data_IF_533743130718
#
_entry.id   IF_533743130718
#
_cell.length_a   1.000
_cell.length_b   1.000
_cell.length_c   1.000
_cell.angle_alpha   90.00
_cell.angle_beta   90.00
_cell.angle_gamma   90.00
#
_symmetry.space_group_name_H-M   'P 1'
#
loop_
_entity.id
_entity.type
_entity.pdbx_description
1 polymer ?
#
# COMPACT_ATOMS: atom_id res chain seq x y z
N UNK A 1 3.53 14.97 1.08
CA UNK A 1 2.45 15.32 1.58
C UNK A 1 1.71 14.56 1.87
N UNK A 2 1.32 13.75 3.11
CA UNK A 2 0.20 12.89 3.20
C UNK A 2 -1.34 13.11 2.61
N UNK A 3 -2.14 11.76 1.80
CA UNK A 3 -3.02 12.64 0.89
C UNK A 3 -4.17 12.60 2.08
N UNK A 4 -5.03 13.01 1.97
CA UNK A 4 -6.32 13.08 2.84
C UNK A 4 -7.27 12.28 2.48
N UNK A 5 -7.93 12.09 4.03
CA UNK A 5 -8.51 10.51 4.21
C UNK A 5 -9.68 10.18 2.83
N UNK A 6 -10.05 11.23 2.08
CA UNK A 6 -10.61 10.91 1.25
C UNK A 6 -9.95 10.25 0.14
N UNK A 7 -8.81 10.68 -0.36
CA UNK A 7 -7.87 10.20 -1.49
C UNK A 7 -7.25 8.69 -1.57
N UNK A 8 -7.19 8.77 -0.06
CA UNK A 8 -6.65 7.28 0.85
C UNK A 8 -7.99 6.43 0.49
N UNK A 9 -9.21 6.89 0.90
CA UNK A 9 -9.94 5.55 0.48
C UNK A 9 -10.40 5.68 -1.09
N UNK A 10 -10.44 6.60 -1.66
CA UNK A 10 -10.36 6.50 -3.37
C UNK A 10 -9.27 5.43 -3.80
N UNK A 11 -7.95 5.74 -3.58
CA UNK A 11 -7.29 4.78 -3.77
C UNK A 11 -7.26 3.33 -3.48
N UNK A 12 -7.66 3.30 -2.28
CA UNK A 12 -8.12 1.66 -2.06
C UNK A 12 -9.29 1.15 -2.50
N UNK A 13 -10.40 1.74 -2.97
CA UNK A 13 -11.36 1.30 -3.77
C UNK A 13 -11.18 0.79 -4.87
N UNK A 14 -9.63 1.77 -5.68
CA UNK A 14 -9.40 1.34 -7.16
C UNK A 14 -8.48 0.38 -7.22
N UNK A 15 -7.81 0.17 -6.05
CA UNK A 15 -6.97 -0.99 -5.77
C UNK A 15 -7.41 -2.06 -5.28
N UNK A 16 -8.38 -2.33 -5.08
CA UNK A 16 -9.17 -3.40 -4.85
C UNK A 16 -9.65 -3.79 -6.00
N UNK A 17 -10.06 -3.07 -7.57
CA UNK A 17 -10.56 -3.20 -8.17
C UNK A 17 -9.60 -3.73 -9.66
N UNK A 18 -8.06 -2.90 -9.04
CA UNK A 18 -7.09 -3.68 -9.86
C UNK A 18 -6.39 -4.57 -9.67
N UNK A 19 -6.00 -4.98 -8.05
CA UNK A 19 -5.85 -6.41 -7.50
C UNK A 19 -6.54 -7.91 -8.06
N UNK A 20 -8.37 -7.23 -7.91
CA UNK A 20 -9.03 -7.99 -8.78
C UNK A 20 -8.90 -8.94 -10.05
N UNK A 21 -8.60 -7.73 -10.98
CA UNK A 21 -8.18 -7.80 -12.34
C UNK A 21 -6.41 -8.16 -12.90
N UNK A 22 -5.85 -8.51 -11.48
CA UNK A 22 -4.19 -8.99 -11.76
C UNK A 22 -3.20 -7.25 -12.30
N UNK A 23 -3.39 -6.27 -11.72
CA UNK A 23 -3.03 -5.67 -12.33
C UNK A 23 -2.32 -4.69 -11.03
N UNK A 24 -1.38 -6.08 -10.14
CA UNK A 24 -0.22 -5.22 -9.20
C UNK A 24 0.60 -4.34 -9.72
N UNK A 25 0.93 -4.37 -11.27
CA UNK A 25 2.27 -3.33 -11.76
C UNK A 25 1.98 -2.25 -11.65
N UNK A 26 0.66 -1.60 -11.94
CA UNK A 26 0.15 -0.01 -11.77
C UNK A 26 0.28 0.04 -10.57
N UNK A 27 -0.60 -0.48 -9.25
CA UNK A 27 -0.71 -0.48 -7.72
C UNK A 27 1.06 -0.29 -7.13
N UNK A 28 1.90 -1.04 -7.93
CA UNK A 28 3.32 -0.63 -7.32
C UNK A 28 3.89 0.43 -7.60
N UNK A 29 3.04 1.30 -8.93
CA UNK A 29 3.71 2.68 -9.29
C UNK A 29 3.50 3.67 -8.83
N UNK A 30 1.93 3.45 -8.55
CA UNK A 30 1.49 4.53 -7.47
C UNK A 30 1.66 4.52 -6.10
N UNK A 31 2.04 3.08 -5.61
CA UNK A 31 2.93 3.23 -4.11
C UNK A 31 4.35 3.70 -4.39
N UNK A 32 4.64 3.40 -5.06
CA UNK A 32 5.85 4.61 -5.09
C UNK A 32 5.84 5.90 -4.97
N UNK A 33 4.79 6.87 -5.48
CA UNK A 33 4.76 8.05 -4.84
C UNK A 33 3.84 8.43 -3.16
N UNK A 34 3.44 6.89 -2.86
CA UNK A 34 2.65 7.59 -1.35
C UNK A 34 3.49 7.61 -0.23
N UNK A 35 2.79 8.30 0.87
CA UNK A 35 3.61 8.48 2.15
C UNK A 35 3.53 7.16 2.64
N UNK A 36 4.90 6.89 3.44
CA UNK A 36 5.32 5.05 4.28
C UNK A 36 3.88 4.97 4.93
N UNK A 37 3.23 5.80 5.95
CA UNK A 37 2.13 5.42 6.50
C UNK A 37 1.10 5.13 5.35
N UNK A 38 0.31 5.76 4.45
CA UNK A 38 -0.56 5.55 3.43
C UNK A 38 -0.56 4.44 2.76
N UNK A 39 1.12 4.07 2.71
CA UNK A 39 1.32 2.64 2.02
C UNK A 39 1.44 1.72 3.05
N UNK A 40 1.23 1.48 4.04
CA UNK A 40 1.58 0.69 4.97
C UNK A 40 -0.33 0.23 5.22
N UNK A 41 -0.97 1.69 5.20
CA UNK A 41 -2.56 1.48 5.15
C UNK A 41 -3.11 0.85 4.15
N UNK A 42 -2.52 0.77 3.36
CA UNK A 42 -2.56 0.51 1.47
C UNK A 42 -2.32 -1.17 1.94
N UNK A 43 -1.34 -1.53 2.13
CA UNK A 43 -0.81 -3.06 2.19
C UNK A 43 -2.04 -3.82 3.06
N UNK A 44 -2.00 -3.16 4.01
CA UNK A 44 -3.43 -3.80 4.94
C UNK A 44 -4.44 -4.16 4.60
N UNK A 45 -4.78 -3.24 4.15
CA UNK A 45 -6.16 -3.51 3.26
C UNK A 45 -6.35 -4.51 2.24
N UNK A 46 -5.07 -4.92 1.51
CA UNK A 46 -4.99 -5.68 0.81
C UNK A 46 -5.41 -7.34 1.12
N UNK A 47 -6.04 -8.16 0.27
CA UNK A 47 -5.57 -9.81 0.97
C UNK A 47 -4.46 -9.90 1.35
N UNK A 48 -3.74 -10.88 1.85
CA UNK A 48 -2.50 -11.47 2.71
C UNK A 48 -1.54 -12.22 1.75
N UNK A 49 -2.55 -12.57 0.54
CA UNK A 49 -2.01 -12.93 -0.39
C UNK A 49 -0.95 -12.13 -1.34
N UNK A 50 -1.76 -10.82 -1.25
CA UNK A 50 -1.22 -9.92 -2.50
C UNK A 50 0.05 -9.18 -1.59
N UNK A 51 -0.22 -9.11 -0.36
CA UNK A 51 0.53 -8.05 0.73
C UNK A 51 2.35 -8.48 0.34
N UNK A 52 2.36 -9.28 0.03
CA UNK A 52 3.95 -10.12 -0.20
C UNK A 52 4.35 -9.82 -1.12
N UNK A 53 3.70 -9.65 -2.37
CA UNK A 53 4.16 -9.76 -3.55
C UNK A 53 4.10 -8.37 -3.79
N UNK A 54 3.62 -7.13 -3.24
CA UNK A 54 3.87 -5.95 -3.03
C UNK A 54 4.55 -5.42 -2.95
N UNK A 55 4.75 -5.69 -1.63
CA UNK A 55 6.16 -5.70 -0.61
C UNK A 55 7.34 -5.97 -1.54
N UNK A 56 7.32 -7.24 -2.39
CA UNK A 56 8.70 -7.59 -3.00
C UNK A 56 8.68 -6.40 -4.11
N UNK A 57 7.62 -5.78 -4.62
CA UNK A 57 7.92 -5.28 -6.32
C UNK A 57 8.18 -3.30 -5.54
N UNK A 58 7.93 -3.07 -4.97
CA UNK A 58 8.49 -1.85 -3.91
C UNK A 58 10.28 -1.93 -3.57
N UNK A 59 10.43 -0.74 -3.86
CA UNK A 59 11.79 -0.13 -3.52
C UNK A 59 12.34 -0.45 -2.03
N UNK A 60 13.67 -1.20 -2.03
CA UNK A 60 13.88 -1.71 -0.90
C UNK A 60 13.41 -0.18 0.30
N UNK A 61 14.13 0.80 0.28
CA UNK A 61 13.65 1.82 1.17
C UNK A 61 12.16 2.07 1.63
N UNK A 62 11.31 1.51 0.46
CA UNK A 62 10.06 2.30 0.65
C UNK A 62 8.78 0.88 1.44
N UNK A 63 9.54 -0.30 1.22
CA UNK A 63 9.11 -1.11 1.51
C UNK A 63 9.42 -1.90 3.27
N UNK A 64 10.42 -1.23 3.48
CA UNK A 64 11.23 -0.89 4.92
C UNK A 64 10.36 -0.21 5.78
N UNK A 65 10.26 1.14 5.19
CA UNK A 65 9.23 1.82 5.87
C UNK A 65 7.82 1.94 6.02
N UNK A 66 6.78 0.74 5.08
CA UNK A 66 5.99 0.63 5.29
C UNK A 66 5.61 -0.52 6.46
N UNK A 67 6.59 -1.38 6.22
CA UNK A 67 6.69 -2.72 7.68
C UNK A 67 6.69 -1.78 8.84
N UNK A 68 8.28 -0.74 9.36
CA UNK A 68 7.70 0.08 10.30
C UNK A 68 6.72 0.79 10.59
N UNK A 69 5.83 1.42 9.67
CA UNK A 69 4.51 1.90 10.42
C UNK A 69 3.11 0.91 10.35
N UNK A 70 3.36 -0.50 9.70
CA UNK A 70 2.68 -1.45 9.67
C UNK A 70 2.74 -2.17 11.26
N UNK A 71 3.78 -2.29 11.54
CA UNK A 71 4.08 -2.48 13.34
C UNK A 71 4.08 -1.58 13.56
N UNK A 72 4.23 -0.37 13.47
CA UNK A 72 3.54 0.93 14.44
C UNK A 72 2.01 1.21 15.14
N UNK A 73 1.68 0.89 13.87
CA UNK A 73 -0.23 0.55 13.55
C UNK A 73 -1.07 -0.48 14.53
N UNK A 74 -0.60 -1.73 14.90
CA UNK A 74 -0.86 -2.77 15.16
C UNK A 74 -0.77 -2.64 17.14
N UNK A 75 0.26 -1.45 17.92
CA UNK A 75 0.63 -1.09 19.06
C UNK A 75 -0.36 -0.21 19.26
N UNK A 76 -1.49 0.25 18.46
CA UNK A 76 -2.35 1.21 19.03
C UNK A 76 -3.61 1.20 19.44
#
# INVERSE_FOLDING_TARGET
>A
MKRSAQEIKQLREQLDELTGTGQLRLVSDQAAGLHPSDLADLIESLAEEYRVEILCMLPTPLASQALVEMAEGEDR
#
